data_IF_382621681417
#
_entry.id   IF_382621681417
#
_cell.length_a   1.000
_cell.length_b   1.000
_cell.length_c   1.000
_cell.angle_alpha   90.00
_cell.angle_beta   90.00
_cell.angle_gamma   90.00
#
_symmetry.space_group_name_H-M   'P 1'
#
loop_
_entity.id
_entity.type
_entity.pdbx_description
1 polymer ?
#
# COMPACT_ATOMS: atom_id res chain seq x y z
N UNK A 1 0.68 -41.91 -3.25
CA UNK A 1 0.24 -41.62 -1.97
C UNK A 1 0.25 -40.16 -2.50
N UNK A 2 1.51 -39.30 -2.24
CA UNK A 2 1.68 -37.85 -2.28
C UNK A 2 1.15 -37.11 -3.77
N UNK A 3 0.64 -37.87 -4.57
CA UNK A 3 0.48 -37.38 -5.75
C UNK A 3 -1.86 -37.85 -5.84
N UNK A 4 -2.00 -38.54 -4.93
CA UNK A 4 -3.63 -38.63 -4.69
C UNK A 4 -4.20 -37.56 -3.90
N UNK A 5 -2.96 -37.44 -2.42
CA UNK A 5 -3.49 -36.09 -1.67
C UNK A 5 -3.47 -34.65 -2.38
N UNK A 6 -2.76 -34.54 -3.04
CA UNK A 6 -2.78 -33.24 -4.04
C UNK A 6 -3.61 -33.24 -4.61
N UNK A 7 -4.49 -34.18 -5.28
CA UNK A 7 -5.62 -34.19 -6.12
C UNK A 7 -6.72 -33.98 -5.46
N UNK A 8 -6.94 -34.73 -4.31
CA UNK A 8 -7.73 -34.52 -3.37
C UNK A 8 -7.79 -33.10 -2.76
N UNK A 9 -6.46 -32.40 -2.41
CA UNK A 9 -6.87 -31.46 -1.74
C UNK A 9 -7.74 -30.33 -3.00
N UNK A 10 -6.60 -30.23 -4.37
CA UNK A 10 -7.16 -29.20 -5.12
C UNK A 10 -8.73 -29.56 -5.73
N UNK A 11 -9.40 -30.73 -5.45
CA UNK A 11 -10.76 -30.75 -5.56
C UNK A 11 -11.34 -30.49 -4.94
N UNK A 12 -10.90 -30.60 -3.64
CA UNK A 12 -11.54 -29.56 -1.80
C UNK A 12 -11.63 -28.28 -1.89
N UNK A 13 -10.81 -27.86 -2.12
CA UNK A 13 -10.54 -26.16 -2.77
C UNK A 13 -11.69 -25.89 -3.84
N UNK A 14 -11.86 -26.56 -5.09
CA UNK A 14 -12.75 -26.39 -6.18
C UNK A 14 -14.10 -26.13 -5.81
N UNK A 15 -14.02 -27.20 -4.29
CA UNK A 15 -15.59 -27.43 -4.13
C UNK A 15 -16.21 -25.98 -3.03
N UNK A 16 -14.88 -25.52 -2.27
CA UNK A 16 -15.05 -23.93 -1.21
C UNK A 16 -15.48 -22.96 -2.18
N UNK A 17 -14.67 -23.05 -3.31
CA UNK A 17 -14.44 -22.11 -4.13
C UNK A 17 -15.60 -21.71 -4.84
N UNK A 18 -16.34 -23.29 -5.75
CA UNK A 18 -18.04 -23.28 -5.59
C UNK A 18 -19.08 -22.49 -4.84
N UNK A 19 -18.50 -23.18 -3.83
CA UNK A 19 -20.06 -22.89 -2.35
C UNK A 19 -20.24 -21.68 -2.50
N UNK A 20 -18.47 -20.48 -2.25
CA UNK A 20 -18.98 -19.27 -2.09
C UNK A 20 -19.46 -17.91 -3.17
N UNK A 21 -19.29 -19.06 -4.77
CA UNK A 21 -20.08 -18.28 -5.52
C UNK A 21 -21.31 -18.06 -5.72
N UNK A 22 -21.68 -19.72 -5.05
CA UNK A 22 -23.26 -20.13 -4.92
C UNK A 22 -23.89 -18.96 -4.25
N UNK A 23 -23.34 -19.27 -2.98
CA UNK A 23 -23.91 -18.30 -1.80
C UNK A 23 -24.03 -16.60 -2.11
N UNK A 24 -22.89 -16.23 -3.15
CA UNK A 24 -23.03 -14.80 -3.56
C UNK A 24 -24.34 -14.84 -4.71
N UNK A 25 -24.61 -15.53 -5.28
CA UNK A 25 -25.86 -15.35 -6.42
C UNK A 25 -27.18 -15.39 -5.89
N UNK A 26 -27.28 -16.24 -4.60
CA UNK A 26 -28.69 -16.41 -4.22
C UNK A 26 -29.04 -15.26 -3.28
N UNK A 27 -28.01 -14.05 -2.68
CA UNK A 27 -28.51 -12.98 -2.13
C UNK A 27 -29.41 -12.11 -3.16
N UNK A 28 -29.92 -11.98 -4.74
CA UNK A 28 -30.79 -11.08 -5.07
C UNK A 28 -31.74 -11.56 -5.18
N UNK A 29 -32.75 -11.31 -4.55
CA UNK A 29 -34.26 -11.11 -4.48
C UNK A 29 -35.24 -10.60 -3.50
N UNK A 30 -35.67 -9.19 -3.53
CA UNK A 30 -37.06 -9.78 -2.38
C UNK A 30 -37.91 -9.38 -3.52
N UNK A 31 -39.31 -10.39 -3.17
CA UNK A 31 -40.84 -10.28 -4.10
C UNK A 31 -41.07 -9.16 -4.18
N UNK A 32 -41.33 -8.33 -5.22
CA UNK A 32 -42.31 -7.04 -5.71
C UNK A 32 -43.56 -7.40 -5.13
N UNK A 33 -44.01 -6.50 -3.79
CA UNK A 33 -45.94 -6.83 -4.02
C UNK A 33 -46.13 -5.66 -4.61
N UNK A 34 -47.52 -5.95 -5.41
CA UNK A 34 -48.54 -4.72 -6.03
C UNK A 34 -48.88 -3.57 -4.74
N UNK A 35 -48.75 -2.69 -4.48
CA UNK A 35 -49.59 -2.16 -3.82
C UNK A 35 -50.93 -1.48 -4.91
N UNK A 36 -51.92 -2.04 -4.10
CA UNK A 36 -53.22 -1.34 -4.68
C UNK A 36 -53.73 -0.95 -3.38
N UNK A 37 -54.15 0.81 -3.94
CA UNK A 37 -54.50 1.97 -2.81
C UNK A 37 -55.90 1.25 -2.66
N UNK A 38 -56.69 1.54 -1.24
CA UNK A 38 -57.89 1.93 -1.21
C UNK A 38 -58.01 2.59 0.39
N UNK A 39 -58.38 3.57 0.32
CA UNK A 39 -58.43 4.09 1.99
C UNK A 39 -59.52 4.06 2.62
N UNK A 40 -60.17 3.99 4.26
CA UNK A 40 -60.94 4.00 4.76
C UNK A 40 -60.41 3.54 6.44
N UNK A 41 -60.51 4.38 7.65
CA UNK A 41 -61.14 4.91 8.29
C UNK A 41 -60.48 4.99 9.29
N UNK A 42 -61.11 6.16 10.41
CA UNK A 42 -60.60 5.89 11.65
C UNK A 42 -61.16 4.81 12.75
N UNK A 43 -60.53 4.71 13.76
CA UNK A 43 -60.56 4.60 15.17
C UNK A 43 -59.40 4.36 15.98
N UNK A 44 -59.54 5.51 17.12
CA UNK A 44 -58.66 5.82 18.15
C UNK A 44 -58.88 4.52 19.17
N UNK A 45 -57.94 4.08 20.03
CA UNK A 45 -57.90 3.22 21.38
C UNK A 45 -56.24 3.81 21.75
N UNK A 46 -56.38 4.55 23.31
CA UNK A 46 -54.95 4.05 24.30
C UNK A 46 -55.34 3.38 24.58
N UNK A 47 -53.95 2.80 25.13
CA UNK A 47 -53.14 2.64 26.41
C UNK A 47 -51.88 1.81 26.47
N UNK A 48 -51.30 2.85 27.22
CA UNK A 48 -49.49 2.18 28.17
C UNK A 48 -48.62 1.55 28.00
N UNK A 49 -47.34 1.74 27.73
CA UNK A 49 -46.30 1.27 28.86
C UNK A 49 -46.12 0.05 28.93
N UNK A 50 -45.02 -0.84 28.92
CA UNK A 50 -44.38 -1.14 29.80
C UNK A 50 -42.82 -1.81 29.14
N UNK A 51 -41.76 -1.36 29.55
CA UNK A 51 -40.77 -1.44 29.27
C UNK A 51 -40.11 -2.73 29.96
N UNK A 52 -39.27 -3.19 29.85
CA UNK A 52 -38.47 -5.04 30.39
C UNK A 52 -36.90 -4.94 29.57
N UNK A 53 -36.15 -4.38 30.94
CA UNK A 53 -34.68 -4.55 30.16
C UNK A 53 -34.67 -6.04 31.11
N UNK A 54 -34.01 -7.06 29.99
CA UNK A 54 -33.00 -8.19 31.03
C UNK A 54 -31.47 -7.86 30.40
N UNK A 55 -30.82 -8.10 32.13
CA UNK A 55 -29.49 -8.15 31.90
C UNK A 55 -29.72 -9.44 33.00
N UNK A 56 -28.64 -10.57 32.56
CA UNK A 56 -28.47 -11.71 33.52
C UNK A 56 -26.78 -11.42 33.61
N UNK A 57 -26.59 -11.52 35.03
CA UNK A 57 -25.18 -11.40 35.97
C UNK A 57 -25.75 -12.58 36.82
N UNK A 58 -24.86 -13.80 37.45
CA UNK A 58 -24.86 -14.80 38.75
C UNK A 58 -23.56 -15.50 38.21
N UNK A 59 -22.68 -15.08 39.33
CA UNK A 59 -22.05 -14.88 41.07
C UNK A 59 -21.96 -16.66 41.14
N UNK A 60 -20.61 -17.03 41.10
CA UNK A 60 -19.80 -17.30 42.13
C UNK A 60 -19.96 -18.09 42.87
N UNK A 61 -19.29 -19.12 43.24
CA UNK A 61 -18.79 -19.29 44.74
C UNK A 61 -17.22 -20.25 44.66
N UNK A 62 -16.16 -19.30 44.77
CA UNK A 62 -15.12 -19.65 45.98
C UNK A 62 -15.09 -20.86 47.12
N UNK A 63 -13.89 -20.72 46.86
CA UNK A 63 -13.17 -21.36 47.94
C UNK A 63 -11.34 -22.33 48.01
N UNK A 64 -10.88 -21.59 47.87
CA UNK A 64 -9.18 -22.34 48.99
C UNK A 64 -8.54 -23.60 49.08
N UNK A 65 -6.98 -23.65 48.36
CA UNK A 65 -5.82 -24.38 48.54
C UNK A 65 -5.59 -24.76 50.02
N UNK A 66 -4.81 -25.42 50.28
CA UNK A 66 -3.49 -25.99 49.82
C UNK A 66 -2.60 -27.40 50.03
N UNK A 67 -1.79 -27.70 49.04
CA UNK A 67 -0.89 -28.60 50.18
C UNK A 67 -0.86 -30.20 49.85
N UNK A 68 -0.05 -30.85 49.32
CA UNK A 68 1.98 -31.10 49.37
C UNK A 68 1.97 -32.08 49.32
N UNK A 69 3.42 -32.61 48.26
CA UNK A 69 4.65 -33.64 48.76
C UNK A 69 4.24 -34.66 48.22
N UNK A 70 4.71 -35.22 47.03
CA UNK A 70 6.07 -36.28 46.82
C UNK A 70 5.60 -37.54 46.57
N UNK A 71 6.76 -38.27 45.69
CA UNK A 71 7.82 -38.37 45.46
C UNK A 71 8.03 -39.36 44.72
N UNK A 72 9.72 -39.18 43.97
CA UNK A 72 10.68 -40.30 43.27
C UNK A 72 9.90 -40.11 41.27
N UNK A 73 11.03 -39.82 40.42
CA UNK A 73 12.68 -39.71 40.32
C UNK A 73 12.78 -40.88 39.74
N UNK A 74 14.20 -41.51 39.14
CA UNK A 74 14.95 -40.14 38.79
C UNK A 74 16.11 -39.88 37.35
N UNK A 75 16.57 -38.86 37.10
CA UNK A 75 17.34 -38.53 36.27
C UNK A 75 18.01 -39.26 34.45
N UNK A 76 18.05 -38.25 33.89
CA UNK A 76 19.67 -38.30 33.18
C UNK A 76 19.70 -37.22 32.18
N UNK A 77 20.54 -36.10 32.39
CA UNK A 77 20.63 -34.93 32.02
C UNK A 77 21.87 -35.20 31.12
N UNK A 78 21.85 -33.83 29.81
CA UNK A 78 22.75 -33.95 29.54
C UNK A 78 23.45 -31.89 28.81
N UNK A 79 24.36 -31.80 29.10
CA UNK A 79 24.76 -29.93 29.17
C UNK A 79 25.51 -30.02 27.89
N UNK A 80 25.25 -28.73 27.62
CA UNK A 80 26.27 -28.49 26.58
C UNK A 80 27.74 -29.02 26.11
N UNK A 81 28.12 -28.45 24.55
CA UNK A 81 29.90 -28.35 24.78
C UNK A 81 29.82 -28.12 23.46
N UNK A 82 31.11 -26.48 23.39
CA UNK A 82 31.92 -25.85 22.14
C UNK A 82 33.18 -26.83 22.19
N UNK A 83 33.38 -26.64 20.71
CA UNK A 83 34.93 -26.91 20.56
C UNK A 83 35.69 -26.82 19.25
N UNK A 84 35.61 -26.57 18.18
CA UNK A 84 37.28 -26.40 18.47
C UNK A 84 37.78 -27.08 18.05
N UNK A 85 38.97 -26.76 15.89
CA UNK A 85 40.25 -27.42 15.86
C UNK A 85 40.52 -27.08 14.75
N UNK A 86 41.61 -26.32 14.10
CA UNK A 86 42.77 -26.22 13.79
C UNK A 86 42.94 -26.98 12.83
N UNK A 87 43.59 -26.14 11.73
CA UNK A 87 44.97 -27.06 10.63
C UNK A 87 45.10 -27.66 10.42
N UNK A 88 45.55 -28.24 8.94
CA UNK A 88 46.70 -28.45 8.57
C UNK A 88 47.15 -28.54 7.09
N UNK A 89 48.03 -27.56 7.12
CA UNK A 89 49.06 -27.69 5.21
C UNK A 89 49.46 -29.28 4.49
N UNK A 90 49.28 -28.89 3.47
CA UNK A 90 50.09 -29.12 2.44
C UNK A 90 50.19 -29.24 0.97
N UNK A 91 51.27 -29.32 0.12
CA UNK A 91 51.72 -28.09 -0.99
C UNK A 91 51.54 -29.12 -2.50
N UNK A 92 51.29 -28.11 -3.67
CA UNK A 92 51.97 -27.77 -4.15
C UNK A 92 51.95 -29.22 -5.47
N UNK A 93 52.54 -28.99 -6.95
CA UNK A 93 53.22 -27.70 -7.20
C UNK A 93 52.67 -26.94 -8.95
N UNK A 94 52.37 -25.84 -9.33
CA UNK A 94 53.10 -24.59 -10.35
C UNK A 94 53.03 -25.29 -11.88
N UNK A 95 52.65 -24.15 -12.57
CA UNK A 95 53.22 -23.77 -13.58
C UNK A 95 52.60 -22.15 -14.07
N UNK A 96 53.10 -20.99 -13.72
CA UNK A 96 53.50 -19.95 -14.85
C UNK A 96 52.81 -19.06 -15.74
N UNK A 97 52.79 -17.82 -15.80
CA UNK A 97 53.42 -17.01 -16.43
C UNK A 97 53.18 -15.37 -16.43
N UNK A 98 53.98 -14.51 -16.30
CA UNK A 98 54.43 -12.69 -16.49
C UNK A 98 53.33 -12.19 -15.93
N UNK A 99 53.02 -11.21 -15.31
CA UNK A 99 53.92 -10.15 -15.11
C UNK A 99 53.80 -9.13 -16.17
N UNK A 100 53.41 -7.67 -15.47
CA UNK A 100 54.32 -6.11 -15.45
C UNK A 100 53.27 -5.45 -14.85
N UNK A 101 54.19 -4.74 -13.72
CA UNK A 101 53.67 -2.91 -13.21
C UNK A 101 54.20 -1.95 -13.73
N UNK A 102 53.30 -1.27 -14.02
CA UNK A 102 53.65 0.38 -14.18
C UNK A 102 53.65 1.26 -13.02
N UNK A 103 53.91 2.15 -12.47
CA UNK A 103 53.83 2.67 -11.46
C UNK A 103 54.39 4.29 -12.04
N UNK A 104 53.67 4.96 -12.30
CA UNK A 104 53.61 6.50 -12.09
C UNK A 104 53.43 7.01 -10.49
N UNK A 105 54.24 8.10 -9.71
CA UNK A 105 54.27 8.83 -9.14
C UNK A 105 54.54 10.28 -9.46
N UNK A 106 53.59 11.37 -9.40
CA UNK A 106 53.72 12.79 -9.29
C UNK A 106 53.33 13.21 -8.39
N UNK A 107 54.35 13.86 -7.87
CA UNK A 107 54.46 14.64 -6.22
C UNK A 107 53.82 16.15 -7.31
N UNK A 108 53.03 17.08 -6.36
CA UNK A 108 52.94 18.60 -6.53
C UNK A 108 52.84 18.91 -4.80
N UNK A 109 53.66 19.43 -4.26
CA UNK A 109 53.41 20.64 -2.99
C UNK A 109 52.88 21.83 -3.82
N UNK A 110 51.79 22.29 -3.17
CA UNK A 110 50.94 23.51 -3.94
C UNK A 110 50.44 24.22 -2.07
N UNK A 111 50.48 25.02 -1.62
CA UNK A 111 49.85 25.66 -0.62
C UNK A 111 48.96 26.35 -1.64
N UNK A 112 47.85 26.66 -0.97
CA UNK A 112 47.04 27.28 -2.16
C UNK A 112 45.70 27.38 -1.03
N UNK A 113 45.27 28.15 -0.38
CA UNK A 113 44.27 28.45 0.30
C UNK A 113 43.21 29.09 -0.88
N UNK A 114 42.23 28.51 -1.09
CA UNK A 114 40.54 28.66 -2.16
C UNK A 114 40.00 28.14 -0.79
N UNK A 115 39.13 28.94 -0.58
CA UNK A 115 37.88 29.91 -0.30
C UNK A 115 36.48 28.92 -1.57
N UNK A 116 36.75 27.74 -1.55
CA UNK A 116 35.72 27.20 -2.85
C UNK A 116 34.26 26.91 -1.40
N UNK A 117 33.67 28.17 -1.79
CA UNK A 117 32.11 28.33 -1.16
C UNK A 117 30.86 27.44 -1.71
N UNK A 118 30.90 26.14 -1.87
CA UNK A 118 29.83 25.82 -2.60
C UNK A 118 28.72 26.23 -2.03
N UNK A 119 28.34 27.23 -2.89
CA UNK A 119 26.94 28.08 -2.90
C UNK A 119 26.06 26.83 -3.13
N UNK A 120 25.53 26.33 -2.07
CA UNK A 120 24.51 25.35 -2.26
C UNK A 120 23.06 26.23 -2.45
N UNK A 121 22.61 25.45 -3.93
CA UNK A 121 21.54 25.81 -4.15
C UNK A 121 20.16 25.78 -3.32
N UNK A 122 19.60 27.13 -3.09
CA UNK A 122 18.47 26.83 -1.52
C UNK A 122 17.83 25.64 -2.42
N UNK A 123 16.94 25.10 -0.95
CA UNK A 123 16.66 23.89 -1.24
C UNK A 123 15.18 24.31 -2.16
N UNK A 124 14.68 23.16 -2.88
CA UNK A 124 13.93 23.17 -4.03
C UNK A 124 12.65 23.60 -3.36
N UNK A 125 11.57 25.16 -3.67
CA UNK A 125 10.42 25.30 -2.76
C UNK A 125 9.93 24.48 -2.82
N UNK A 126 8.74 24.02 -1.73
CA UNK A 126 8.32 22.55 -1.60
C UNK A 126 6.63 23.43 -1.23
N UNK A 127 5.66 22.52 -1.33
CA UNK A 127 4.02 22.92 -1.29
C UNK A 127 3.60 22.07 -0.81
N UNK A 128 2.76 21.84 0.33
CA UNK A 128 2.05 21.08 1.06
C UNK A 128 1.01 20.61 0.32
N UNK A 129 0.66 19.10 0.23
CA UNK A 129 -0.17 18.27 -0.75
C UNK A 129 -0.74 17.92 0.37
N UNK A 130 -1.99 17.30 0.25
CA UNK A 130 -2.73 16.73 0.72
C UNK A 130 -3.64 15.29 0.27
N UNK A 131 -3.24 14.00 0.27
CA UNK A 131 -3.68 12.69 0.15
C UNK A 131 -4.89 12.33 0.92
N UNK A 132 -5.79 11.75 -0.05
CA UNK A 132 -6.79 10.70 0.55
C UNK A 132 -6.13 9.17 -0.16
N UNK A 133 -5.96 8.31 1.18
CA UNK A 133 -5.88 6.81 0.41
C UNK A 133 -6.94 6.42 0.73
N UNK A 134 -7.19 4.94 -0.16
CA UNK A 134 -8.23 3.95 -0.05
C UNK A 134 -7.31 2.44 -0.49
N UNK A 135 -7.98 1.49 -0.05
CA UNK A 135 -7.53 0.49 -0.65
C UNK A 135 -8.21 -0.88 -0.65
N UNK A 136 -8.49 -2.31 -1.39
CA UNK A 136 -9.41 -3.41 -1.03
C UNK A 136 -10.82 -2.81 -0.57
N UNK A 137 -11.97 -2.22 -1.42
CA UNK A 137 -13.11 -1.74 -1.65
C UNK A 137 -13.80 -3.47 -2.18
N UNK A 138 -13.01 -4.35 -2.55
CA UNK A 138 -14.16 -5.55 -2.79
C UNK A 138 -15.02 -5.10 -3.12
N UNK A 139 -15.64 -4.19 -4.43
CA UNK A 139 -17.11 -3.78 -4.78
C UNK A 139 -18.18 -3.05 -3.72
N UNK A 140 -17.34 -2.57 -2.43
CA UNK A 140 -17.88 -2.02 -1.44
C UNK A 140 -18.21 -0.52 -1.92
N UNK A 141 -18.66 0.09 -2.21
CA UNK A 141 -19.57 1.68 -2.04
C UNK A 141 -19.14 2.05 -0.79
N UNK A 142 -19.04 3.77 -0.63
CA UNK A 142 -19.03 4.27 0.35
C UNK A 142 -20.23 4.49 1.20
N UNK A 143 -20.93 4.41 1.90
CA UNK A 143 -22.27 4.87 2.59
C UNK A 143 -22.60 5.99 2.40
N UNK A 144 -23.81 6.47 2.48
CA UNK A 144 -24.55 7.88 2.34
C UNK A 144 -24.92 8.25 3.75
N UNK A 145 -25.40 7.01 4.57
CA UNK A 145 -25.53 7.73 5.83
C UNK A 145 -25.04 6.95 7.25
N UNK A 146 -24.20 6.01 7.50
CA UNK A 146 -23.62 5.40 8.55
C UNK A 146 -21.95 4.70 7.98
N UNK A 147 -21.64 4.28 9.22
CA UNK A 147 -20.41 3.81 9.02
C UNK A 147 -19.31 4.58 8.78
N UNK A 148 -17.90 3.68 8.78
CA UNK A 148 -16.77 4.33 8.93
C UNK A 148 -16.24 5.01 6.98
N UNK A 149 -16.77 4.16 6.67
CA UNK A 149 -16.31 4.63 5.10
C UNK A 149 -17.72 5.23 4.54
N UNK A 150 -17.77 6.32 3.97
CA UNK A 150 -18.70 7.13 3.80
C UNK A 150 -18.23 8.66 3.14
N UNK A 151 -19.50 9.02 2.71
CA UNK A 151 -19.41 10.34 2.18
C UNK A 151 -19.89 11.18 3.06
N UNK A 152 -19.72 12.61 2.89
CA UNK A 152 -18.90 12.74 2.06
C UNK A 152 -17.35 12.75 2.56
N UNK A 153 -16.65 12.71 1.75
CA UNK A 153 -14.98 12.69 1.82
C UNK A 153 -14.39 14.00 2.29
N UNK A 154 -13.07 13.82 2.87
CA UNK A 154 -13.00 15.36 3.11
C UNK A 154 -12.11 15.61 2.02
N UNK A 155 -11.83 17.26 1.49
CA UNK A 155 -11.01 17.59 0.12
C UNK A 155 -10.22 17.10 0.73
N UNK A 156 -8.78 16.80 -0.60
CA UNK A 156 -7.67 16.28 -0.63
C UNK A 156 -7.06 16.89 -2.10
N UNK A 157 -5.58 16.81 -2.36
CA UNK A 157 -5.20 17.24 -3.60
C UNK A 157 -5.65 16.01 -4.56
N UNK A 158 -4.92 15.18 -3.71
CA UNK A 158 -4.77 13.64 -4.43
C UNK A 158 -5.74 12.56 -3.63
N UNK A 159 -5.97 11.77 -4.82
CA UNK A 159 -7.10 10.54 -3.68
C UNK A 159 -5.91 9.24 -4.83
N UNK A 160 -6.14 8.11 -3.85
CA UNK A 160 -5.64 6.82 -4.07
C UNK A 160 -6.17 5.58 -3.92
N UNK A 161 -6.30 4.95 -5.02
CA UNK A 161 -6.98 3.29 -4.60
C UNK A 161 -6.13 2.70 -4.76
N UNK A 162 -5.44 1.79 -4.34
CA UNK A 162 -3.97 0.85 -4.17
C UNK A 162 -4.79 -0.72 -4.71
N UNK A 163 -5.50 -0.74 -5.22
CA UNK A 163 -5.58 -2.29 -5.60
C UNK A 163 -7.40 -2.76 -5.12
N UNK A 164 -7.62 -3.89 -5.69
CA UNK A 164 -8.93 -4.73 -5.16
C UNK A 164 -10.43 -3.92 -5.37
N UNK A 165 -10.33 -3.18 -6.16
CA UNK A 165 -11.34 -1.96 -6.56
C UNK A 165 -12.99 -3.07 -6.24
N UNK A 166 -12.83 -3.96 -6.79
CA UNK A 166 -13.71 -5.22 -7.06
C UNK A 166 -13.23 -6.46 -6.57
N UNK A 167 -14.26 -7.45 -6.47
CA UNK A 167 -14.05 -9.09 -5.99
C UNK A 167 -13.49 -9.74 -6.93
N UNK A 168 -13.84 -9.70 -8.20
CA UNK A 168 -13.54 -10.35 -9.38
C UNK A 168 -12.89 -9.65 -10.62
N UNK A 169 -13.54 -8.32 -10.79
CA UNK A 169 -13.48 -7.14 -11.75
C UNK A 169 -13.92 -6.95 -13.09
N UNK A 170 -16.04 -7.45 -12.75
CA UNK A 170 -16.73 -7.39 -13.61
C UNK A 170 -16.91 -6.54 -14.33
N UNK A 171 -16.94 -5.44 -15.33
CA UNK A 171 -17.09 -4.19 -16.32
C UNK A 171 -18.14 -3.22 -15.05
N UNK A 172 -19.52 -3.84 -14.82
CA UNK A 172 -20.15 -3.35 -13.92
C UNK A 172 -19.58 -3.04 -13.06
N UNK A 173 -18.67 -3.59 -12.04
CA UNK A 173 -18.52 -4.01 -10.47
C UNK A 173 -17.45 -2.66 -10.46
N UNK A 174 -16.18 -2.20 -11.45
CA UNK A 174 -15.50 -1.09 -12.17
C UNK A 174 -16.28 -0.01 -12.07
N UNK A 175 -17.02 0.05 -12.62
CA UNK A 175 -17.79 1.41 -13.50
C UNK A 175 -18.73 1.96 -12.05
N UNK A 176 -19.23 1.12 -11.58
CA UNK A 176 -19.33 1.31 -9.66
C UNK A 176 -18.81 2.10 -8.86
N UNK A 177 -17.41 1.66 -8.98
CA UNK A 177 -16.20 1.98 -7.90
C UNK A 177 -15.56 3.16 -8.36
N UNK A 178 -15.46 3.52 -9.94
CA UNK A 178 -15.13 4.54 -10.18
C UNK A 178 -15.92 5.76 -10.93
N UNK A 179 -17.21 4.90 -10.52
CA UNK A 179 -18.05 6.32 -10.42
C UNK A 179 -18.50 6.85 -9.13
N UNK A 180 -18.14 6.34 -7.91
CA UNK A 180 -18.00 7.27 -6.50
C UNK A 180 -16.57 7.89 -6.40
N UNK A 181 -15.24 7.16 -6.71
CA UNK A 181 -14.18 7.46 -6.93
C UNK A 181 -14.17 8.90 -7.78
N UNK A 182 -14.44 8.79 -9.10
CA UNK A 182 -14.42 10.08 -9.49
C UNK A 182 -15.29 11.68 -8.87
N UNK A 183 -16.43 11.12 -7.74
CA UNK A 183 -16.78 12.56 -7.34
C UNK A 183 -16.32 12.42 -6.35
N UNK A 184 -14.75 12.10 -5.52
CA UNK A 184 -14.15 12.24 -4.30
C UNK A 184 -13.47 13.84 -4.81
N UNK A 185 -13.53 14.68 -3.87
CA UNK A 185 -12.90 15.87 -4.13
C UNK A 185 -11.82 16.29 -4.40
N UNK A 186 -11.33 15.73 -5.04
CA UNK A 186 -9.94 15.75 -5.62
C UNK A 186 -9.25 15.77 -7.04
N UNK A 187 -8.39 17.05 -7.23
CA UNK A 187 -7.86 16.92 -8.55
C UNK A 187 -7.57 15.85 -9.40
N UNK A 188 -6.40 14.72 -8.86
CA UNK A 188 -6.17 14.11 -8.91
C UNK A 188 -6.55 12.77 -8.25
N UNK A 189 -7.17 11.97 -8.83
CA UNK A 189 -7.43 10.05 -8.81
C UNK A 189 -6.66 9.25 -9.75
N UNK A 190 -5.75 8.39 -8.62
CA UNK A 190 -4.55 7.13 -8.82
C UNK A 190 -5.32 6.15 -8.55
N UNK A 191 -5.88 5.55 -9.27
CA UNK A 191 -6.17 3.42 -8.76
C UNK A 191 -5.22 2.88 -9.93
N UNK A 192 -4.82 2.13 -9.28
CA UNK A 192 -4.21 1.11 -9.58
C UNK A 192 -5.06 -0.48 -9.32
N UNK A 193 -4.54 -1.68 -10.11
CA UNK A 193 -5.63 -3.13 -9.63
C UNK A 193 -4.71 -3.10 -8.63
N UNK A 194 -5.68 -4.57 -7.88
CA UNK A 194 -4.96 -5.61 -7.60
C UNK A 194 -5.28 -6.82 -7.64
N UNK A 195 -4.96 -8.02 -6.81
CA UNK A 195 -5.28 -9.41 -7.56
C UNK A 195 -6.65 -9.86 -7.84
N UNK A 196 -7.85 -8.97 -7.13
CA UNK A 196 -9.13 -9.09 -7.24
C UNK A 196 -9.60 -8.59 -8.27
N UNK A 197 -8.90 -7.69 -9.10
CA UNK A 197 -9.53 -7.23 -10.24
C UNK A 197 -9.07 -7.84 -11.40
N UNK A 198 -9.66 -8.91 -11.62
CA UNK A 198 -9.11 -10.09 -12.17
C UNK A 198 -9.16 -9.85 -14.28
N UNK A 199 -9.97 -9.00 -14.50
CA UNK A 199 -10.24 -8.85 -15.71
C UNK A 199 -9.64 -7.86 -16.27
N UNK A 200 -8.66 -6.88 -15.80
CA UNK A 200 -7.95 -5.82 -16.16
C UNK A 200 -6.33 -6.80 -16.27
N UNK A 201 -6.47 -8.21 -15.75
CA UNK A 201 -4.94 -9.21 -16.54
C UNK A 201 -5.25 -10.03 -17.33
N UNK A 202 -5.47 -10.08 -18.74
CA UNK A 202 -5.97 -10.68 -19.41
C UNK A 202 -5.58 -12.00 -20.01
N UNK A 203 -4.20 -12.01 -19.48
CA UNK A 203 -3.52 -13.34 -18.97
C UNK A 203 -4.15 -14.49 -18.41
N UNK A 204 -4.35 -13.77 -17.41
CA UNK A 204 -4.59 -14.68 -16.06
C UNK A 204 -6.49 -15.17 -16.42
N UNK A 205 -7.37 -13.48 -17.15
CA UNK A 205 -8.19 -13.92 -17.04
C UNK A 205 -8.90 -14.80 -17.98
N UNK A 206 -8.21 -14.70 -19.72
CA UNK A 206 -8.65 -15.84 -20.31
C UNK A 206 -8.21 -17.51 -20.03
N UNK A 207 -7.34 -17.67 -19.27
CA UNK A 207 -6.28 -18.93 -19.14
C UNK A 207 -6.36 -19.16 -17.32
N UNK A 208 -7.56 -18.52 -16.84
CA UNK A 208 -7.84 -18.90 -15.46
C UNK A 208 -8.81 -20.04 -15.79
N UNK A 209 -9.23 -21.49 -14.74
CA UNK A 209 -10.00 -22.55 -14.48
C UNK A 209 -10.95 -22.07 -13.64
N UNK A 210 -10.72 -20.93 -12.56
CA UNK A 210 -12.15 -20.67 -11.73
C UNK A 210 -13.03 -19.58 -12.85
N UNK A 211 -12.84 -19.31 -13.89
CA UNK A 211 -13.85 -18.62 -14.41
C UNK A 211 -14.37 -19.39 -15.80
N UNK A 212 -15.88 -19.04 -15.93
CA UNK A 212 -16.64 -19.87 -17.32
C UNK A 212 -16.85 -18.77 -18.55
N UNK A 213 -16.93 -19.16 -19.41
CA UNK A 213 -17.29 -18.48 -20.82
C UNK A 213 -16.10 -19.30 -21.94
N UNK A 214 -16.23 -18.76 -22.98
CA UNK A 214 -14.73 -18.52 -24.42
C UNK A 214 -13.95 -17.68 -24.09
N UNK A 215 -12.37 -17.75 -24.08
CA UNK A 215 -11.84 -17.10 -24.42
C UNK A 215 -11.90 -16.15 -25.21
N UNK A 216 -12.67 -15.84 -26.48
CA UNK A 216 -13.23 -14.99 -26.98
C UNK A 216 -13.95 -14.31 -26.13
N UNK A 217 -14.89 -14.40 -25.54
CA UNK A 217 -15.20 -13.87 -24.69
C UNK A 217 -14.82 -12.92 -23.41
N UNK A 218 -14.07 -13.84 -23.35
CA UNK A 218 -13.63 -13.48 -21.96
C UNK A 218 -12.24 -12.01 -21.83
N UNK A 219 -11.88 -12.02 -23.14
CA UNK A 219 -10.51 -11.24 -24.08
C UNK A 219 -11.43 -9.74 -24.22
N UNK A 220 -12.84 -9.91 -24.69
CA UNK A 220 -13.83 -8.77 -25.01
C UNK A 220 -13.91 -8.12 -24.11
N UNK A 221 -14.38 -8.98 -22.81
CA UNK A 221 -14.91 -8.19 -21.37
C UNK A 221 -13.42 -7.71 -21.17
N UNK A 222 -12.44 -8.21 -21.11
CA UNK A 222 -11.32 -7.73 -20.71
C UNK A 222 -10.56 -6.10 -21.12
N UNK A 223 -10.83 -6.59 -22.86
CA UNK A 223 -10.62 -4.75 -23.51
C UNK A 223 -11.78 -3.95 -22.92
N UNK A 224 -13.51 -4.28 -22.76
CA UNK A 224 -13.71 -3.33 -22.78
C UNK A 224 -13.74 -2.88 -21.14
N UNK A 225 -12.75 -3.43 -19.82
CA UNK A 225 -12.97 -3.07 -18.63
C UNK A 225 -11.34 -1.95 -18.86
N UNK A 226 -10.30 -2.35 -19.67
CA UNK A 226 -9.45 -1.24 -20.19
C UNK A 226 -9.71 -0.39 -20.44
N UNK A 227 -10.14 -0.27 -21.60
CA UNK A 227 -10.94 0.98 -23.00
C UNK A 227 -11.36 1.91 -21.99
N UNK A 228 -12.29 1.43 -21.10
CA UNK A 228 -13.13 2.11 -20.19
C UNK A 228 -12.33 3.18 -18.95
N UNK A 229 -11.01 2.15 -18.32
CA UNK A 229 -10.30 3.20 -17.46
C UNK A 229 -9.32 3.87 -18.06
N UNK A 230 -8.84 3.46 -19.22
CA UNK A 230 -8.23 4.35 -20.07
C UNK A 230 -8.50 5.34 -20.94
N UNK A 231 -9.97 5.15 -20.69
CA UNK A 231 -10.36 6.40 -21.83
C UNK A 231 -10.03 7.82 -21.45
N UNK A 232 -10.20 8.73 -22.52
CA UNK A 232 -10.10 10.43 -22.02
C UNK A 232 -11.18 10.99 -21.70
N UNK A 233 -12.28 10.44 -21.44
CA UNK A 233 -13.60 10.57 -20.35
C UNK A 233 -13.11 10.29 -18.91
N UNK A 234 -12.19 9.22 -18.58
CA UNK A 234 -11.68 9.22 -17.24
C UNK A 234 -11.03 9.75 -16.68
N UNK A 235 -10.14 10.72 -17.64
CA UNK A 235 -9.03 11.32 -17.67
C UNK A 235 -9.15 12.91 -17.59
N UNK A 236 -10.74 13.31 -17.97
CA UNK A 236 -11.26 14.47 -17.86
C UNK A 236 -11.74 14.43 -16.75
N UNK A 237 -12.48 13.27 -15.90
CA UNK A 237 -12.61 13.06 -14.34
C UNK A 237 -11.59 13.27 -13.50
N UNK A 238 -10.30 13.24 -13.72
CA UNK A 238 -8.99 13.23 -12.80
C UNK A 238 -8.59 12.01 -12.73
N UNK A 239 -9.54 10.98 -13.22
CA UNK A 239 -9.30 9.36 -12.86
C UNK A 239 -7.80 8.84 -14.02
N UNK A 240 -6.87 8.23 -12.96
CA UNK A 240 -5.84 7.31 -14.08
C UNK A 240 -6.01 6.33 -13.16
N UNK A 241 -5.81 5.72 -13.85
CA UNK A 241 -5.46 3.92 -14.28
C UNK A 241 -4.43 3.96 -14.43
N UNK A 242 -3.44 3.75 -13.59
CA UNK A 242 -1.75 3.34 -13.98
C UNK A 242 -1.34 1.92 -13.61
N UNK A 243 -0.35 1.89 -14.59
CA UNK A 243 -0.18 -0.29 -14.49
C UNK A 243 1.28 -0.01 -14.94
N UNK A 244 2.18 -0.64 -13.71
CA UNK A 244 3.31 -0.66 -14.51
C UNK A 244 4.19 0.11 -15.02
N UNK A 245 3.99 1.32 -15.32
CA UNK A 245 4.10 2.93 -14.98
C UNK A 245 5.47 3.87 -14.01
N UNK A 246 5.62 4.51 -14.10
CA UNK A 246 6.20 5.72 -13.63
C UNK A 246 5.71 6.72 -14.20
N UNK A 247 4.53 7.99 -13.54
CA UNK A 247 4.02 9.14 -14.34
C UNK A 247 4.46 10.04 -12.92
N UNK A 248 4.17 11.68 -13.91
CA UNK A 248 4.59 12.60 -13.11
C UNK A 248 3.33 13.38 -13.16
N UNK A 249 2.76 13.48 -12.35
CA UNK A 249 1.65 15.04 -12.17
C UNK A 249 2.13 16.35 -11.58
N UNK A 250 1.11 17.43 -12.17
CA UNK A 250 1.05 18.42 -11.59
C UNK A 250 -0.54 19.09 -11.19
N UNK A 251 -0.26 19.73 -9.75
CA UNK A 251 -1.44 19.79 -9.20
C UNK A 251 -1.31 21.38 -9.68
N UNK A 252 -2.90 21.90 -9.30
CA UNK A 252 -3.12 23.43 -9.44
C UNK A 252 -2.59 24.02 -8.38
N UNK A 253 -2.32 23.31 -7.37
CA UNK A 253 -1.90 23.95 -6.09
C UNK A 253 -0.45 24.09 -6.37
N UNK A 254 0.47 24.01 -7.29
CA UNK A 254 1.24 24.39 -7.93
C UNK A 254 2.46 22.95 -7.61
N UNK A 255 1.96 22.10 -7.00
CA UNK A 255 3.11 21.11 -6.57
C UNK A 255 3.21 20.05 -7.54
N UNK A 256 4.78 19.53 -7.98
CA UNK A 256 5.05 18.27 -8.84
C UNK A 256 5.33 17.33 -8.06
N UNK A 257 4.69 15.81 -8.76
CA UNK A 257 5.50 14.76 -8.02
C UNK A 257 5.47 13.81 -8.85
N UNK A 258 5.73 12.48 -8.77
CA UNK A 258 6.30 11.40 -9.62
C UNK A 258 5.43 10.19 -9.00
N UNK A 259 4.96 9.38 -9.40
CA UNK A 259 4.11 8.19 -8.86
C UNK A 259 4.65 6.96 -9.85
N UNK A 260 5.36 6.05 -9.02
CA UNK A 260 5.38 4.92 -9.65
C UNK A 260 4.18 3.69 -9.29
N UNK A 261 3.85 3.31 -10.39
CA UNK A 261 2.50 1.93 -9.86
C UNK A 261 2.82 1.35 -10.73
N UNK A 262 1.88 -0.18 -9.75
CA UNK A 262 2.35 -1.63 -9.84
C UNK A 262 1.24 -2.40 -9.21
N UNK A 263 0.19 -3.13 -9.77
CA UNK A 263 -0.57 -3.83 -9.64
C UNK A 263 0.17 -5.59 -8.61
N UNK A 264 1.38 -5.56 -9.07
CA UNK A 264 2.02 -6.95 -8.74
C UNK A 264 1.93 -7.63 -7.32
N UNK A 265 1.84 -8.32 -6.57
CA UNK A 265 2.13 -9.54 -5.36
C UNK A 265 2.64 -10.10 -5.86
N UNK A 266 3.67 -10.71 -4.95
CA UNK A 266 4.41 -11.92 -4.74
C UNK A 266 3.57 -13.20 -4.43
N UNK A 267 3.30 -14.16 -5.56
CA UNK A 267 2.06 -15.61 -5.01
C UNK A 267 2.68 -16.07 -3.40
N UNK A 268 2.09 -16.10 -3.13
CA UNK A 268 1.61 -16.11 -1.45
C UNK A 268 1.51 -17.65 -1.02
N UNK A 269 1.42 -17.84 0.49
CA UNK A 269 0.59 -19.29 1.25
C UNK A 269 -0.71 -18.76 0.74
N UNK A 270 -1.73 -19.84 0.63
CA UNK A 270 -3.05 -19.98 0.43
C UNK A 270 -3.79 -19.34 2.33
N UNK A 271 -4.05 -18.05 2.21
CA UNK A 271 -5.72 -17.95 1.52
C UNK A 271 -5.03 -17.05 0.48
N UNK A 272 -3.76 -15.94 0.67
CA UNK A 272 -3.60 -15.11 -0.19
C UNK A 272 -2.77 -15.26 -1.28
N UNK A 273 -2.82 -16.01 -1.95
CA UNK A 273 -2.59 -16.94 -3.71
C UNK A 273 -3.14 -16.88 -4.60
N UNK A 274 -4.66 -16.19 -4.58
CA UNK A 274 -5.27 -16.34 -5.35
C UNK A 274 -5.49 -14.92 -5.91
N UNK A 275 -6.16 -15.05 -7.37
CA UNK A 275 -6.30 -14.02 -8.02
C UNK A 275 -4.92 -13.39 -9.34
N UNK A 276 -5.21 -12.68 -10.37
CA UNK A 276 -4.24 -11.67 -11.24
C UNK A 276 -3.29 -10.73 -10.26
N UNK A 277 -2.03 -10.53 -11.35
CA UNK A 277 -1.33 -9.72 -11.35
C UNK A 277 -0.17 -10.34 -9.97
N UNK A 278 0.06 -11.78 -10.25
CA UNK A 278 0.62 -12.20 -9.79
C UNK A 278 1.95 -12.61 -9.97
N UNK A 279 2.77 -12.36 -9.54
CA UNK A 279 4.60 -12.97 -9.64
C UNK A 279 4.91 -14.36 -8.96
N UNK A 280 5.91 -14.94 -9.53
CA UNK A 280 6.73 -16.10 -8.18
C UNK A 280 7.41 -15.33 -7.50
N UNK A 281 7.53 -15.79 -6.44
CA UNK A 281 8.38 -15.53 -5.34
C UNK A 281 9.59 -15.46 -4.92
N UNK A 282 10.24 -16.22 -5.90
CA UNK A 282 11.47 -16.62 -6.17
C UNK A 282 12.44 -15.82 -7.36
N UNK A 283 10.86 -15.24 -7.64
CA UNK A 283 11.70 -13.96 -8.94
C UNK A 283 12.20 -12.56 -8.00
N UNK A 284 13.98 -12.90 -8.07
CA UNK A 284 14.22 -12.15 -6.94
C UNK A 284 14.70 -11.19 -6.94
N UNK A 285 14.90 -10.35 -8.66
CA UNK A 285 14.93 -9.18 -9.42
C UNK A 285 14.08 -8.23 -10.00
N UNK A 286 12.47 -9.03 -9.70
CA UNK A 286 11.61 -8.79 -10.37
C UNK A 286 11.09 -7.62 -10.53
N UNK A 287 10.97 -6.70 -9.26
CA UNK A 287 11.02 -5.35 -9.26
C UNK A 287 12.54 -4.59 -10.33
N UNK A 288 13.14 -4.68 -9.73
CA UNK A 288 14.62 -3.79 -10.57
C UNK A 288 14.35 -4.68 -12.18
N UNK A 289 14.05 -5.91 -12.15
CA UNK A 289 13.86 -5.96 -13.78
C UNK A 289 12.51 -4.92 -14.52
N UNK A 290 11.72 -4.49 -13.91
CA UNK A 290 10.50 -4.39 -13.94
C UNK A 290 10.44 -2.64 -13.86
N UNK A 291 11.75 -2.20 -13.34
CA UNK A 291 11.68 -0.84 -13.36
C UNK A 291 13.30 -0.67 -12.74
N UNK A 292 14.08 -1.05 -14.04
CA UNK A 292 15.55 -0.57 -13.92
C UNK A 292 16.00 1.03 -13.82
N UNK A 293 17.31 1.22 -13.17
CA UNK A 293 17.15 2.44 -12.43
C UNK A 293 17.08 3.46 -13.40
N UNK A 294 17.76 3.22 -15.17
CA UNK A 294 17.71 3.99 -15.71
C UNK A 294 16.27 4.26 -16.45
N UNK A 295 14.91 3.47 -15.90
CA UNK A 295 14.63 4.13 -16.70
C UNK A 295 13.12 4.80 -15.37
N UNK A 296 14.20 4.94 -14.27
CA UNK A 296 13.55 5.62 -13.06
C UNK A 296 14.01 7.36 -13.09
N UNK A 297 12.82 8.33 -13.05
CA UNK A 297 13.10 9.38 -12.46
C UNK A 297 14.04 10.01 -11.45
N UNK A 298 14.94 11.04 -11.97
CA UNK A 298 15.43 11.11 -10.42
C UNK A 298 15.17 11.29 -9.46
N UNK A 299 13.82 11.32 -9.40
CA UNK A 299 13.41 11.20 -7.92
C UNK A 299 11.70 10.11 -8.09
N UNK A 300 11.33 9.44 -7.41
CA UNK A 300 10.22 8.60 -7.26
C UNK A 300 9.64 9.41 -5.79
N UNK A 301 8.20 9.79 -6.01
CA UNK A 301 7.65 10.91 -4.43
C UNK A 301 6.76 9.51 -4.27
N UNK A 302 5.90 8.72 -4.84
CA UNK A 302 4.90 8.60 -4.23
C UNK A 302 4.85 6.75 -4.83
N UNK A 303 5.44 5.73 -3.98
CA UNK A 303 4.64 4.10 -4.75
C UNK A 303 3.61 3.79 -4.65
N UNK A 304 2.42 3.45 -5.42
CA UNK A 304 1.40 2.82 -5.54
C UNK A 304 1.31 1.61 -5.95
N UNK A 305 1.97 0.46 -5.05
CA UNK A 305 1.75 -1.00 -5.39
C UNK A 305 1.17 -1.44 -4.20
N UNK A 306 -0.24 -2.51 -4.91
CA UNK A 306 -0.86 -3.04 -4.33
C UNK A 306 -0.74 -3.78 -2.88
N UNK A 307 0.49 -4.90 -3.12
CA UNK A 307 0.81 -5.89 -2.34
C UNK A 307 1.81 -4.93 -0.98
N UNK A 308 2.19 -4.96 0.19
CA UNK A 308 2.80 -5.03 0.68
C UNK A 308 4.42 -5.41 0.95
N UNK A 309 5.12 -4.44 1.14
CA UNK A 309 6.88 -4.48 1.26
C UNK A 309 7.02 -5.28 3.04
N UNK A 310 7.85 -6.39 2.64
CA UNK A 310 8.10 -7.26 3.55
C UNK A 310 8.15 -6.28 5.29
N UNK A 311 7.81 -6.67 5.65
CA UNK A 311 7.69 -5.93 7.54
C UNK A 311 6.79 -4.69 7.51
N UNK A 312 6.40 -4.31 6.14
CA UNK A 312 5.88 -2.83 6.09
C UNK A 312 4.32 -2.98 5.87
N UNK A 313 3.27 -3.30 7.24
CA UNK A 313 1.93 -3.59 7.39
C UNK A 313 1.71 -4.80 6.62
N UNK A 314 2.34 -5.55 7.04
CA UNK A 314 2.10 -6.89 6.11
C UNK A 314 1.97 -8.19 6.95
N UNK A 315 1.29 -8.20 8.56
CA UNK A 315 1.33 -8.83 9.40
C UNK A 315 0.11 -9.45 9.02
N UNK A 316 0.31 -10.96 9.00
CA UNK A 316 -1.46 -11.81 8.90
C UNK A 316 -1.39 -12.42 10.47
N UNK A 317 -2.61 -12.48 11.24
CA UNK A 317 -2.79 -12.99 12.69
C UNK A 317 -1.49 -12.82 13.28
N UNK A 318 -0.90 -11.74 13.62
CA UNK A 318 0.55 -11.25 14.35
C UNK A 318 0.90 -12.20 14.90
N UNK A 319 1.24 -13.28 13.66
CA UNK A 319 2.48 -13.94 13.81
C UNK A 319 3.17 -14.18 12.99
N UNK A 320 3.03 -13.90 11.23
CA UNK A 320 3.49 -13.87 10.18
C UNK A 320 3.32 -12.46 9.31
N UNK A 321 4.47 -12.06 9.02
CA UNK A 321 4.89 -11.00 7.73
C UNK A 321 4.58 -11.78 6.51
N UNK A 322 4.37 -11.21 5.35
CA UNK A 322 3.95 -11.63 4.33
C UNK A 322 4.06 -10.54 3.24
N UNK A 323 4.66 -9.81 3.66
CA UNK A 323 4.98 -8.67 2.07
C UNK A 323 6.45 -9.30 1.57
N UNK A 324 6.64 -8.73 0.50
CA UNK A 324 8.03 -8.59 -0.49
C UNK A 324 8.92 -8.42 0.06
N UNK A 325 10.31 -9.37 0.69
CA UNK A 325 11.22 -8.79 0.77
C UNK A 325 11.86 -8.31 -0.23
N UNK A 326 11.72 -8.43 -2.17
CA UNK A 326 12.33 -7.87 -2.75
C UNK A 326 12.21 -6.11 -3.15
N UNK A 327 10.72 -6.23 -3.07
CA UNK A 327 10.10 -4.88 -2.80
C UNK A 327 10.33 -4.46 -1.79
N UNK A 328 10.75 -4.57 -0.66
CA UNK A 328 11.22 -3.89 0.17
C UNK A 328 13.07 -3.33 0.49
N UNK A 329 13.18 -4.08 -0.75
CA UNK A 329 14.92 -3.90 -1.46
C UNK A 329 14.83 -2.49 -2.39
N UNK A 330 13.94 -2.59 -2.97
CA UNK A 330 13.79 -1.57 -4.24
C UNK A 330 13.21 -0.60 -3.54
N UNK A 331 11.69 -0.66 -2.49
CA UNK A 331 12.01 0.86 -1.74
C UNK A 331 13.01 1.39 -1.21
N UNK A 332 13.76 0.68 -0.57
CA UNK A 332 15.16 0.90 0.07
C UNK A 332 16.07 1.75 -0.89
N UNK A 333 15.76 1.15 -1.95
CA UNK A 333 16.49 1.96 -3.40
C UNK A 333 16.09 3.31 -4.10
N UNK A 334 14.87 3.14 -3.98
CA UNK A 334 14.43 4.69 -4.69
C UNK A 334 13.71 5.49 -3.18
N UNK A 335 13.23 5.04 -2.20
CA UNK A 335 12.83 6.21 -1.18
C UNK A 335 11.68 6.88 -1.55
N UNK A 336 10.52 6.00 -1.57
CA UNK A 336 9.76 7.10 -1.74
C UNK A 336 9.32 7.84 -0.43
N UNK A 337 8.83 9.30 -0.59
CA UNK A 337 8.07 9.92 0.68
C UNK A 337 6.85 8.83 1.35
N UNK A 338 6.16 8.48 0.19
CA UNK A 338 4.93 7.16 0.23
C UNK A 338 5.06 6.27 -0.26
N UNK A 339 5.15 5.13 0.29
CA UNK A 339 4.74 3.93 -0.37
C UNK A 339 3.27 3.59 0.51
N UNK A 340 1.80 3.17 -0.70
CA UNK A 340 0.73 3.22 -0.43
C UNK A 340 0.66 1.82 -1.05
N UNK A 341 0.22 0.78 -0.10
CA UNK A 341 -0.50 -0.97 -0.71
C UNK A 341 -1.72 -0.94 0.21
N UNK A 342 -2.16 -2.21 -0.29
CA UNK A 342 -3.34 -2.77 0.71
C UNK A 342 -3.30 -4.39 0.34
N UNK A 343 -4.27 -4.89 0.27
CA UNK A 343 -4.13 -6.67 0.23
C UNK A 343 -3.89 -7.63 1.37
N UNK A 344 -3.22 -6.98 2.67
CA UNK A 344 -3.21 -7.88 3.53
C UNK A 344 -4.60 -6.83 4.93
N UNK A 345 -5.62 -6.77 4.51
CA UNK A 345 -6.51 -6.89 5.24
C UNK A 345 -6.31 -6.46 6.81
N UNK A 346 -5.41 -7.57 7.23
CA UNK A 346 -5.28 -7.44 8.57
C UNK A 346 -4.23 -6.53 9.30
N UNK A 347 -3.73 -6.20 8.47
CA UNK A 347 -2.25 -4.80 8.60
C UNK A 347 -2.53 -3.25 8.14
N UNK A 348 -3.66 -3.03 8.24
CA UNK A 348 -3.99 -1.81 7.58
C UNK A 348 -3.62 -0.44 9.03
N UNK A 349 -2.50 -0.11 8.70
CA UNK A 349 -2.20 0.83 9.64
C UNK A 349 -0.48 1.95 9.22
N UNK A 350 -0.20 2.34 9.39
CA UNK A 350 0.79 3.87 9.02
C UNK A 350 1.95 3.04 9.64
N UNK A 351 3.01 3.59 9.05
CA UNK A 351 4.97 3.12 9.58
C UNK A 351 5.36 4.06 9.03
N UNK A 352 6.21 5.13 9.92
CA UNK A 352 7.46 6.30 9.51
C UNK A 352 8.62 4.88 9.51
N UNK A 353 9.60 4.88 8.70
CA UNK A 353 10.84 4.63 8.23
C UNK A 353 11.54 5.43 7.70
N UNK A 354 12.89 5.49 8.70
CA UNK A 354 13.60 6.16 8.66
C UNK A 354 15.50 5.42 7.81
N UNK A 355 15.78 5.75 7.08
CA UNK A 355 16.68 4.98 6.07
C UNK A 355 17.98 5.35 6.51
N UNK A 356 18.32 4.80 7.23
CA UNK A 356 19.86 5.02 7.90
C UNK A 356 21.05 4.65 6.98
N UNK A 357 22.18 5.63 6.83
CA UNK A 357 23.46 4.83 5.96
C UNK A 357 24.60 4.68 7.18
N UNK A 358 24.98 3.41 8.14
CA UNK A 358 25.66 3.10 8.92
C UNK A 358 27.26 2.79 8.44
N UNK A 359 27.56 3.01 7.05
CA UNK A 359 28.89 3.28 6.75
C UNK A 359 29.43 4.07 5.76
N UNK A 360 30.68 4.33 5.63
CA UNK A 360 31.27 5.30 4.72
C UNK A 360 31.40 4.85 3.52
N UNK A 361 30.95 3.33 3.28
CA UNK A 361 30.63 2.78 1.87
C UNK A 361 29.81 2.98 1.14
N UNK A 362 28.54 2.91 2.37
CA UNK A 362 27.45 2.85 1.97
C UNK A 362 26.60 1.49 1.36
N UNK A 363 27.41 0.55 1.66
CA UNK A 363 27.07 -1.11 2.01
C UNK A 363 25.69 -1.24 2.73
N UNK A 364 25.95 -0.39 4.01
CA UNK A 364 24.42 -1.12 5.04
C UNK A 364 23.75 0.23 5.19
N UNK A 365 22.27 -0.18 5.03
CA UNK A 365 21.24 0.60 5.58
C UNK A 365 20.75 -0.02 6.53
N UNK A 366 20.41 0.73 8.28
CA UNK A 366 20.08 0.13 8.74
C UNK A 366 18.47 0.99 9.24
N UNK A 367 17.40 0.47 10.18
CA UNK A 367 15.99 0.98 9.42
C UNK A 367 15.55 1.18 10.88
N UNK A 368 15.33 2.37 10.98
CA UNK A 368 14.22 3.28 12.42
C UNK A 368 12.94 2.56 11.98
N UNK A 369 12.25 2.20 12.48
CA UNK A 369 10.63 1.93 12.71
C UNK A 369 10.16 2.61 13.72
N UNK A 370 9.55 3.45 13.86
CA UNK A 370 8.71 4.03 14.21
C UNK A 370 7.00 3.49 14.26
N UNK A 371 6.68 3.01 15.95
CA UNK A 371 5.37 3.39 16.08
C UNK A 371 4.49 4.36 16.05
N UNK A 372 3.90 4.36 15.43
CA UNK A 372 3.14 5.74 14.94
C UNK A 372 1.92 5.91 15.51
N UNK A 373 1.08 4.78 15.81
CA UNK A 373 -0.18 4.93 16.31
C UNK A 373 -0.98 6.14 17.43
N UNK A 374 0.34 6.72 18.09
CA UNK A 374 -0.26 7.48 18.76
C UNK A 374 -0.34 9.10 18.15
N UNK A 375 0.24 9.15 16.66
CA UNK A 375 -0.28 9.88 15.67
C UNK A 375 -1.36 9.96 14.75
N UNK A 376 -1.84 9.02 14.92
CA UNK A 376 -3.05 8.75 14.29
C UNK A 376 -4.22 8.49 15.07
N UNK A 377 -5.04 9.90 14.57
CA UNK A 377 -6.46 9.83 15.11
C UNK A 377 -7.96 9.45 13.80
N UNK A 378 -8.87 8.96 14.37
CA UNK A 378 -9.87 8.81 13.78
C UNK A 378 -10.85 10.15 14.19
N UNK A 379 -11.20 10.43 12.92
CA UNK A 379 -11.85 12.25 12.68
C UNK A 379 -13.20 11.83 12.18
N UNK A 380 -14.24 12.64 12.59
CA UNK A 380 -15.31 12.49 12.52
C UNK A 380 -15.95 13.87 12.44
N UNK A 381 -15.96 14.63 10.80
CA UNK A 381 -16.29 16.03 10.94
C UNK A 381 -18.23 16.21 10.97
N UNK A 382 -18.48 17.73 10.98
CA UNK A 382 -19.80 18.00 11.11
C UNK A 382 -20.51 17.49 10.36
N UNK A 383 -19.88 17.83 9.27
CA UNK A 383 -20.87 17.69 7.93
C UNK A 383 -20.65 16.11 7.67
N UNK A 384 -20.43 14.57 8.59
CA UNK A 384 -20.44 13.49 8.19
C UNK A 384 -18.92 13.34 7.89
N UNK A 385 -18.29 13.84 7.25
CA UNK A 385 -16.75 13.22 6.48
C UNK A 385 -15.96 12.13 8.21
N UNK A 386 -15.23 11.01 7.54
CA UNK A 386 -15.18 9.98 8.21
C UNK A 386 -13.43 9.76 8.09
N UNK A 387 -12.85 9.95 8.24
CA UNK A 387 -11.20 9.37 7.94
C UNK A 387 -9.97 9.36 9.09
N UNK A 388 -9.41 8.25 8.80
CA UNK A 388 -7.84 8.42 9.89
C UNK A 388 -7.12 9.12 9.29
N UNK A 389 -6.99 10.69 10.31
CA UNK A 389 -6.33 11.70 9.95
C UNK A 389 -4.75 10.78 10.95
N UNK A 390 -3.52 10.89 9.63
CA UNK A 390 -2.29 10.36 10.48
C UNK A 390 -1.34 12.08 10.00
N UNK A 391 -2.02 12.97 9.80
CA UNK A 391 -1.18 14.38 9.13
C UNK A 391 0.05 14.32 10.31
N UNK A 392 0.00 14.07 11.49
CA UNK A 392 0.51 13.72 12.68
C UNK A 392 2.08 13.16 12.50
N UNK A 393 1.55 12.22 11.62
CA UNK A 393 3.30 10.76 11.30
C UNK A 393 4.09 12.25 10.33
N UNK A 394 3.56 13.02 9.54
CA UNK A 394 4.07 13.44 8.50
C UNK A 394 3.93 15.44 8.87
N UNK A 395 4.28 15.89 10.15
CA UNK A 395 4.40 17.07 10.51
C UNK A 395 5.72 16.97 10.88
N UNK A 396 6.59 17.80 9.64
CA UNK A 396 7.82 17.75 9.92
C UNK A 396 8.97 17.86 8.62
N UNK A 397 8.19 17.50 7.64
CA UNK A 397 8.38 16.27 6.25
C UNK A 397 9.10 15.22 6.48
N UNK A 398 8.36 14.51 5.39
CA UNK A 398 9.16 13.09 5.14
C UNK A 398 10.52 13.15 4.91
N UNK A 399 11.64 13.50 5.29
CA UNK A 399 12.81 13.50 4.29
C UNK A 399 13.41 13.10 3.72
N UNK A 400 14.09 13.21 2.84
CA UNK A 400 15.25 12.39 1.97
C UNK A 400 15.60 10.70 2.11
N UNK A 401 15.65 10.96 3.54
CA UNK A 401 15.65 9.42 4.26
C UNK A 401 14.52 8.90 4.48
N UNK A 402 13.29 9.78 4.66
CA UNK A 402 11.97 8.69 4.83
C UNK A 402 11.04 8.44 4.10
N UNK A 403 10.39 7.11 4.53
CA UNK A 403 9.14 6.68 3.89
C UNK A 403 8.10 6.04 4.60
N UNK A 404 6.95 6.96 4.64
CA UNK A 404 5.75 6.74 4.75
C UNK A 404 5.00 5.58 4.58
N UNK A 405 4.78 4.05 5.07
CA UNK A 405 4.04 3.04 4.53
C UNK A 405 2.96 3.24 5.09
N UNK A 406 1.44 3.22 4.20
CA UNK A 406 0.42 2.90 4.18
C UNK A 406 -0.26 1.99 3.86
N UNK A 407 -0.73 1.21 4.38
CA UNK A 407 -1.96 -0.19 4.35
C UNK A 407 -3.05 0.28 4.71
N UNK A 408 -3.52 0.86 3.02
CA UNK A 408 -4.97 1.61 2.81
C UNK A 408 -6.35 0.51 2.77
N UNK A 409 -5.94 -0.77 3.17
CA UNK A 409 -7.46 -1.72 2.96
C UNK A 409 -8.29 -0.87 3.80
N UNK A 410 -9.16 -0.92 3.42
CA UNK A 410 -10.71 -0.53 4.73
C UNK A 410 -11.75 -1.39 4.88
N UNK A 411 -11.96 -3.01 4.06
CA UNK A 411 -12.03 -3.98 4.86
C UNK A 411 -11.60 -4.48 5.79
N UNK A 412 -12.60 -5.32 6.44
CA UNK A 412 -11.87 -6.16 7.75
C UNK A 412 -11.00 -7.61 6.89
N UNK A 413 -10.75 -8.57 8.03
CA UNK A 413 -10.25 -10.01 7.74
C UNK A 413 -10.75 -10.63 6.29
N UNK A 414 -12.24 -10.64 6.49
CA UNK A 414 -13.40 -11.68 6.06
C UNK A 414 -13.68 -11.09 4.77
N UNK A 415 -12.73 -9.97 3.95
CA UNK A 415 -13.46 -9.17 2.91
C UNK A 415 -14.98 -8.15 2.59
N UNK A 416 -15.68 -8.62 3.74
CA UNK A 416 -16.86 -8.35 3.57
C UNK A 416 -17.54 -7.20 3.73
N UNK A 417 -16.81 -6.43 5.13
CA UNK A 417 -17.80 -5.31 5.68
C UNK A 417 -16.34 -4.08 5.38
N UNK A 418 -16.90 -3.07 4.80
CA UNK A 418 -15.77 -1.59 5.41
C UNK A 418 -16.01 -1.44 6.86
N UNK A 419 -14.61 -1.82 7.24
CA UNK A 419 -14.03 -1.39 8.75
C UNK A 419 -13.49 -0.74 9.43
N UNK A 420 -12.71 0.21 8.58
CA UNK A 420 -12.19 1.34 8.61
C UNK A 420 -12.06 2.18 7.51
N UNK A 421 -11.70 3.94 7.85
CA UNK A 421 -11.70 4.55 7.44
C UNK A 421 -10.39 5.15 6.19
N UNK A 422 -11.56 5.83 4.94
CA UNK A 422 -9.94 6.13 4.02
C UNK A 422 -9.08 6.96 5.48
N UNK A 423 -8.05 7.09 5.04
CA UNK A 423 -6.46 7.41 5.62
C UNK A 423 -5.85 9.08 4.83
N UNK A 424 -5.94 9.80 5.41
CA UNK A 424 -5.81 11.44 5.43
C UNK A 424 -4.13 11.56 6.13
N UNK A 425 -3.15 12.09 4.92
CA UNK A 425 -2.02 12.21 5.29
C UNK A 425 -1.80 13.45 4.61
N UNK A 426 -0.42 14.43 4.68
CA UNK A 426 0.06 15.65 4.10
C UNK A 426 1.61 15.33 3.56
N UNK A 427 2.03 15.56 2.52
CA UNK A 427 3.15 16.01 2.56
C UNK A 427 3.76 17.20 1.35
N UNK A 428 5.38 17.63 1.58
CA UNK A 428 5.78 19.06 1.58
C UNK A 428 6.40 18.25 -0.07
N UNK A 429 6.10 18.46 -1.15
CA UNK A 429 6.24 18.31 -2.78
C UNK A 429 6.68 19.10 -3.07
N UNK A 430 7.74 19.27 -4.36
CA UNK A 430 8.68 20.01 -5.14
C UNK A 430 7.36 20.91 -5.74
N UNK A 431 7.88 22.33 -6.08
CA UNK A 431 6.58 23.55 -6.20
C UNK A 431 6.98 23.81 -7.97
N UNK A 432 6.78 24.17 -8.60
CA UNK A 432 6.89 24.98 -9.72
C UNK A 432 6.85 26.36 -10.25
N UNK A 433 6.40 26.92 -8.78
CA UNK A 433 7.63 27.96 -8.11
C UNK A 433 8.27 28.49 -7.77
N UNK A 434 9.47 28.13 -8.83
CA UNK A 434 10.69 28.77 -8.38
C UNK A 434 11.29 29.90 -9.23
N UNK A 435 10.78 30.92 -9.06
CA UNK A 435 11.28 32.26 -9.34
C UNK A 435 12.84 32.26 -8.78
N UNK A 436 14.05 32.23 -9.46
CA UNK A 436 15.10 32.21 -8.65
C UNK A 436 14.77 34.16 -7.92
N UNK A 437 15.19 34.68 -6.87
CA UNK A 437 15.09 36.28 -6.24
C UNK A 437 16.20 36.62 -7.22
N UNK A 438 15.44 37.41 -8.33
CA UNK A 438 16.49 38.70 -9.01
C UNK A 438 16.75 39.06 -8.17
N UNK A 439 18.10 39.34 -7.88
CA UNK A 439 18.84 40.42 -7.12
C UNK A 439 18.37 41.60 -7.77
N UNK A 440 17.73 42.20 -7.09
CA UNK A 440 17.55 43.85 -7.19
C UNK A 440 18.88 44.33 -6.83
N UNK A 441 19.75 44.04 -8.07
CA UNK A 441 21.31 44.81 -8.42
C UNK A 441 20.69 46.62 -8.51
N UNK A 442 20.37 47.35 -7.28
CA UNK A 442 19.61 48.84 -7.75
C UNK A 442 20.82 49.53 -8.69
N UNK A 443 21.08 49.75 -9.89
CA UNK A 443 22.06 50.52 -10.44
C UNK A 443 21.86 51.99 -9.78
N UNK A 444 23.05 51.85 -8.97
CA UNK A 444 23.76 53.31 -8.43
C UNK A 444 24.22 54.53 -9.69
N UNK A 445 24.02 55.24 -10.16
CA UNK A 445 24.14 56.05 -10.77
C UNK A 445 24.09 57.42 -10.03
N UNK A 446 25.19 57.91 -9.44
CA UNK A 446 25.61 59.35 -9.05
C UNK A 446 26.59 59.93 -9.65
N UNK A 447 26.27 61.35 -9.90
CA UNK A 447 27.25 62.36 -10.85
C UNK A 447 26.68 62.44 -12.51
N UNK A 448 26.59 63.55 -13.09
CA UNK A 448 26.77 64.91 -12.39
C UNK A 448 25.89 65.59 -13.61
N UNK A 449 25.86 66.66 -13.44
CA UNK A 449 25.00 67.51 -14.01
C UNK A 449 25.51 68.90 -14.27
N UNK A 450 26.50 69.11 -15.91
CA UNK A 450 26.73 70.82 -16.46
C UNK A 450 26.60 70.84 -17.76
N UNK A 451 26.16 71.36 -18.37
CA UNK A 451 25.64 72.18 -19.53
C UNK A 451 24.93 72.02 -20.52
#
# INVERSE_FOLDING_TARGET
MAEKTRKEAGQKTRRQNRKRLAVLSSARDPPRAKATVKAKGKTKTKLKTKARAEAEAHQTDNLIKPGGKANAGPNAGRKAVLATAEHNNTAGPSSNLAATTGAMKTLWLGQGQSDESTAQLPPPSTVRTTFLLVSDTHDIEPSKTSGVFRTPFPDAHVFIHAGDMTNIGPFESFKSTVDWIAAVPAEIKIIVAGNHDCQLDEEYWCHSEDFVGSEKSRRAESQLCREYLLSDEMRKRGVWYLEDEVKEFKLANGAVFTVLASPHTPRGAHPHNWGSFRYAPDTRHFWHDKFPQESLPERVHVAVIHGPAYGMQDEVKHIRKVGCPHLLRFLQDIKPLLSVCGHIHEAAGAKLVTWETVDEKGDKTVRVEEDMSAESRQVERLDGATYKDITGITKGVVGEGQTVFVNAAIVGANGSQAVRSPVLLELELPSLHHKPDAEHTAPSWDADPVS
#
